data_IF_991898401762
#
_entry.id   IF_991898401762
#
_cell.length_a   1.000
_cell.length_b   1.000
_cell.length_c   1.000
_cell.angle_alpha   90.00
_cell.angle_beta   90.00
_cell.angle_gamma   90.00
#
_symmetry.space_group_name_H-M   'P 1'
#
loop_
_entity.id
_entity.type
_entity.pdbx_description
1 polymer ?
#
# COMPACT_ATOMS: atom_id res chain seq x y z
N UNK A 1 5.04 -21.15 1.40
CA UNK A 1 6.28 -21.11 1.99
C UNK A 1 6.09 -20.36 3.28
N UNK A 2 6.87 -20.10 4.35
CA UNK A 2 6.70 -19.18 5.43
C UNK A 2 6.90 -17.65 4.95
N UNK A 3 6.20 -16.90 5.49
CA UNK A 3 6.49 -15.18 5.16
C UNK A 3 7.85 -14.70 6.13
N UNK A 4 8.87 -14.11 5.29
CA UNK A 4 9.71 -13.43 5.49
C UNK A 4 9.52 -12.01 5.79
N UNK A 5 9.07 -11.61 7.42
CA UNK A 5 8.87 -10.45 8.33
C UNK A 5 10.20 -9.76 8.12
N UNK A 6 10.19 -8.00 7.30
CA UNK A 6 11.14 -7.41 7.69
C UNK A 6 10.48 -6.08 8.16
N UNK A 7 11.06 -5.13 9.37
CA UNK A 7 10.06 -3.99 9.71
C UNK A 7 10.85 -2.78 9.02
N UNK A 8 10.14 -2.35 8.47
CA UNK A 8 10.86 -0.77 7.97
C UNK A 8 9.34 0.72 8.62
N UNK A 9 10.83 1.72 8.18
CA UNK A 9 9.74 2.94 8.77
C UNK A 9 8.65 3.24 7.50
N UNK A 10 7.79 4.05 7.61
CA UNK A 10 7.24 4.75 6.89
C UNK A 10 6.39 4.21 5.67
N UNK A 11 6.73 4.92 4.50
CA UNK A 11 6.90 5.53 2.58
C UNK A 11 7.14 4.39 2.39
N UNK A 12 8.75 3.91 2.85
CA UNK A 12 9.74 2.85 2.62
C UNK A 12 9.38 1.43 2.11
N UNK A 13 8.25 1.25 2.82
CA UNK A 13 7.35 0.13 2.50
C UNK A 13 6.94 -0.13 1.48
N UNK A 14 6.34 0.95 0.26
CA UNK A 14 6.00 1.63 -0.82
C UNK A 14 6.98 0.78 -1.78
N UNK A 15 8.53 1.41 -1.66
CA UNK A 15 9.30 1.86 -2.34
C UNK A 15 9.76 -0.11 -2.73
N UNK A 16 9.86 -0.78 -1.43
CA UNK A 16 9.99 -2.16 -1.32
C UNK A 16 9.53 -3.26 -2.22
N UNK A 17 8.24 -2.77 -2.30
CA UNK A 17 7.04 -3.12 -3.26
C UNK A 17 7.24 -2.71 -4.70
N UNK A 18 7.69 -1.60 -4.88
CA UNK A 18 7.99 -1.07 -6.38
C UNK A 18 9.21 -1.49 -6.73
N UNK A 19 10.28 -1.55 -6.21
CA UNK A 19 11.27 -1.95 -6.29
C UNK A 19 11.51 -4.01 -6.23
N UNK A 20 10.47 -4.56 -6.32
CA UNK A 20 10.31 -6.17 -6.15
C UNK A 20 10.77 -6.61 -5.15
N UNK A 21 11.45 -5.91 -3.65
CA UNK A 21 12.45 -6.18 -2.95
C UNK A 21 10.86 -7.07 -1.56
N UNK A 22 9.55 -6.37 -1.59
CA UNK A 22 9.01 -6.97 -1.15
C UNK A 22 7.80 -7.28 -1.70
N UNK A 23 6.65 -8.18 -1.07
CA UNK A 23 5.37 -9.00 -1.95
C UNK A 23 4.37 -8.26 -1.56
N UNK A 24 3.97 -7.72 0.01
CA UNK A 24 2.73 -7.66 0.59
C UNK A 24 3.16 -6.73 1.88
N UNK A 25 2.03 -5.68 1.91
CA UNK A 25 1.98 -4.85 2.86
C UNK A 25 0.84 -3.95 3.63
N UNK A 26 0.12 -5.44 3.87
CA UNK A 26 -1.32 -5.25 5.47
C UNK A 26 -0.62 -3.91 5.86
N UNK A 27 -2.06 -2.69 5.82
CA UNK A 27 -1.59 -1.60 6.82
C UNK A 27 -3.04 -1.70 7.74
N UNK A 28 -3.63 -2.37 9.44
CA UNK A 28 -4.87 -2.21 9.22
C UNK A 28 -4.34 -1.35 10.96
N UNK A 29 -3.60 -0.15 10.85
CA UNK A 29 -3.84 0.81 11.48
C UNK A 29 -4.36 2.23 11.00
N UNK A 30 -4.88 2.87 11.11
CA UNK A 30 -4.79 4.64 10.96
C UNK A 30 -3.74 5.14 10.09
N UNK A 31 -4.12 5.92 9.07
CA UNK A 31 -3.23 6.39 8.14
C UNK A 31 -4.21 7.85 7.79
N UNK A 32 -3.66 8.55 6.90
CA UNK A 32 -4.22 10.15 6.23
C UNK A 32 -3.77 10.04 4.36
N UNK A 33 -5.03 10.38 4.00
CA UNK A 33 -4.79 10.32 2.29
C UNK A 33 -3.21 10.38 1.79
N UNK A 34 -3.01 11.68 2.46
CA UNK A 34 -1.52 12.71 2.27
C UNK A 34 -0.20 11.41 2.60
N UNK A 35 -0.36 9.99 3.54
CA UNK A 35 0.87 9.49 4.05
C UNK A 35 0.76 8.35 2.63
N UNK A 36 0.03 8.22 1.86
CA UNK A 36 -0.34 7.16 1.06
C UNK A 36 -0.49 7.80 -0.39
N UNK A 37 -1.07 8.74 -0.97
CA UNK A 37 -1.05 9.08 -1.87
C UNK A 37 0.38 9.30 -3.08
N UNK A 38 1.14 9.59 -2.32
CA UNK A 38 2.33 10.03 -3.76
C UNK A 38 3.02 8.46 -3.60
N UNK A 39 3.24 7.75 -2.91
CA UNK A 39 3.59 6.31 -2.75
C UNK A 39 2.58 5.60 -3.61
N UNK A 40 1.28 5.96 -3.65
CA UNK A 40 0.19 4.95 -4.20
C UNK A 40 0.73 4.86 -5.93
N UNK A 41 0.99 6.47 -6.58
CA UNK A 41 1.00 6.15 -7.95
C UNK A 41 2.48 5.79 -8.40
N UNK A 42 3.23 5.87 -7.31
CA UNK A 42 4.87 5.13 -7.41
C UNK A 42 4.93 3.46 -7.79
N UNK A 43 3.99 3.16 -7.18
CA UNK A 43 3.92 1.73 -6.30
C UNK A 43 2.64 1.32 -7.82
N UNK A 44 1.94 1.50 -8.27
CA UNK A 44 0.93 1.29 -9.79
C UNK A 44 1.37 1.48 -10.63
N UNK A 45 2.43 2.26 -11.12
CA UNK A 45 3.26 2.59 -12.46
C UNK A 45 4.19 1.18 -12.26
N UNK A 46 4.87 0.79 -10.92
CA UNK A 46 5.70 -0.13 -10.95
C UNK A 46 5.08 -1.49 -10.93
N UNK A 47 3.57 -1.41 -11.13
CA UNK A 47 2.78 -2.19 -11.66
C UNK A 47 2.22 -3.17 -9.99
N UNK A 48 1.90 -2.77 -8.95
CA UNK A 48 1.60 -2.91 -7.40
C UNK A 48 0.50 -2.01 -7.70
N UNK A 49 -0.48 -2.46 -6.38
CA UNK A 49 -1.73 -2.08 -5.96
C UNK A 49 -2.21 -1.57 -4.77
N UNK A 50 -2.94 -0.43 -4.33
CA UNK A 50 -3.47 -0.49 -2.97
C UNK A 50 -4.99 -0.56 -3.28
N UNK A 51 -5.16 -2.33 -2.17
CA UNK A 51 -6.51 -2.16 -2.45
C UNK A 51 -7.01 -2.07 -0.69
N UNK A 52 -8.15 -1.56 -0.86
CA UNK A 52 -8.92 -1.70 0.20
C UNK A 52 -9.23 -2.93 0.94
N UNK A 53 -9.74 -3.13 2.53
CA UNK A 53 -9.88 -4.12 2.64
C UNK A 53 -11.21 -4.20 3.12
N UNK A 54 -11.99 -3.07 3.20
CA UNK A 54 -13.31 -3.73 3.24
C UNK A 54 -14.16 -3.48 1.34
N UNK A 55 -13.66 -2.83 1.10
CA UNK A 55 -14.71 -2.54 -0.67
C UNK A 55 -13.62 -3.40 -1.64
N UNK A 56 -12.42 -4.21 -1.66
CA UNK A 56 -12.02 -5.17 -1.82
C UNK A 56 -11.52 -4.18 -3.38
N UNK A 57 -11.83 -2.84 -3.39
CA UNK A 57 -11.86 -1.46 -4.63
C UNK A 57 -9.75 -0.91 -4.16
N UNK A 58 -9.88 -0.12 -5.22
CA UNK A 58 -8.78 0.98 -4.96
C UNK A 58 -8.72 1.57 -3.90
N UNK A 59 -7.95 2.35 -3.71
CA UNK A 59 -7.85 3.56 -2.42
C UNK A 59 -8.30 4.62 -3.38
N UNK A 60 -9.51 5.25 -2.81
CA UNK A 60 -9.75 6.82 -3.68
C UNK A 60 -9.62 7.55 -2.30
N UNK A 61 -9.35 9.09 -3.01
CA UNK A 61 -8.73 9.91 -2.70
C UNK A 61 -9.42 11.57 -2.98
N UNK A 62 -9.46 12.40 -2.05
CA UNK A 62 -10.65 13.65 -1.97
C UNK A 62 -11.16 13.14 -1.17
N UNK A 63 -11.67 12.75 -0.32
CA UNK A 63 -12.88 12.74 0.68
C UNK A 63 -13.33 13.27 1.55
N UNK A 64 -13.99 13.57 1.71
CA UNK A 64 -14.75 14.57 3.03
C UNK A 64 -14.39 14.22 4.14
N UNK A 65 -13.61 12.48 4.64
CA UNK A 65 -12.63 12.27 5.55
C UNK A 65 -11.62 11.79 5.07
N UNK A 66 -10.90 12.11 4.79
CA UNK A 66 -9.31 11.90 4.57
C UNK A 66 -8.56 10.66 5.14
N UNK A 67 -9.39 10.01 6.36
CA UNK A 67 -8.45 9.16 7.05
C UNK A 67 -9.04 7.77 5.90
N UNK A 68 -7.67 7.19 5.28
CA UNK A 68 -7.73 6.10 4.52
C UNK A 68 -8.55 4.87 5.46
N UNK A 69 -9.17 3.80 4.46
CA UNK A 69 -9.67 2.53 5.14
C UNK A 69 -8.25 1.59 5.44
N UNK A 70 -8.40 0.37 6.10
CA UNK A 70 -7.75 -0.20 5.82
C UNK A 70 -7.29 -1.16 4.96
N UNK A 71 -6.12 -1.42 4.62
CA UNK A 71 -5.57 -1.75 2.93
C UNK A 71 -4.73 -2.53 2.74
N UNK A 72 -4.58 -3.07 2.00
CA UNK A 72 -3.55 -3.87 1.29
C UNK A 72 -2.63 -3.55 0.30
N UNK A 73 -0.97 -3.23 0.31
CA UNK A 73 -0.69 -3.36 -0.88
C UNK A 73 0.28 -4.34 -1.66
N UNK A 74 0.20 -4.24 -3.01
CA UNK A 74 0.93 -5.45 -3.15
C UNK A 74 1.91 -4.91 -4.44
N UNK A 75 2.78 -6.10 -4.70
CA UNK A 75 3.99 -5.62 -5.07
C UNK A 75 3.78 -6.14 -6.73
N UNK A 76 4.51 -5.97 -7.42
CA UNK A 76 4.04 -6.45 -8.87
C UNK A 76 3.27 -8.06 -9.01
N UNK A 77 2.31 -8.47 -9.03
CA UNK A 77 1.90 -9.85 -9.42
C UNK A 77 2.76 -10.05 -10.74
N UNK A 78 3.97 -11.18 -10.95
CA UNK A 78 4.40 -11.76 -12.21
C UNK A 78 3.42 -13.02 -11.89
#
# INVERSE_FOLDING_TARGET
ANPILKEVGSSLKFMLLASGEADYYPRMSPTMEWDIAASQIILEEAGGSIISEYTKQAVVYNKENLRNPHFKAYGRRI
#
